data_IF_816871144726
#
_entry.id   IF_816871144726
#
_cell.length_a   1.000
_cell.length_b   1.000
_cell.length_c   1.000
_cell.angle_alpha   90.00
_cell.angle_beta   90.00
_cell.angle_gamma   90.00
#
_symmetry.space_group_name_H-M   'P 1'
#
loop_
_entity.id
_entity.type
_entity.pdbx_description
1 polymer ?
#
# COMPACT_ATOMS: atom_id res chain seq x y z
N UNK A 1 -39.94 -23.13 -3.60
CA UNK A 1 -38.84 -22.54 -3.14
C UNK A 1 -37.61 -23.44 -3.64
N UNK A 2 -36.93 -23.33 -4.83
CA UNK A 2 -36.19 -24.07 -5.27
C UNK A 2 -34.89 -23.64 -5.16
N UNK A 3 -33.97 -24.19 -4.28
CA UNK A 3 -32.73 -24.54 -4.40
C UNK A 3 -31.75 -24.08 -5.32
N UNK A 4 -31.38 -22.58 -5.55
CA UNK A 4 -30.43 -22.95 -6.44
C UNK A 4 -29.05 -23.12 -6.31
N UNK A 5 -28.94 -24.57 -6.38
CA UNK A 5 -27.66 -24.95 -5.74
C UNK A 5 -26.73 -24.62 -7.03
N UNK A 6 -25.43 -23.71 -6.73
CA UNK A 6 -24.86 -23.50 -7.44
C UNK A 6 -24.14 -24.77 -7.64
N UNK A 7 -23.18 -25.36 -8.66
CA UNK A 7 -22.45 -26.26 -9.01
C UNK A 7 -21.55 -26.31 -7.97
N UNK A 8 -20.94 -27.22 -7.49
CA UNK A 8 -19.68 -27.07 -6.85
C UNK A 8 -18.39 -26.40 -7.40
N UNK A 9 -18.13 -26.62 -8.53
CA UNK A 9 -17.34 -26.22 -9.19
C UNK A 9 -16.92 -24.13 -9.18
N UNK A 10 -17.82 -23.53 -8.51
CA UNK A 10 -18.14 -22.18 -9.21
C UNK A 10 -17.97 -21.81 -8.06
N UNK A 11 -18.30 -22.75 -6.61
CA UNK A 11 -17.70 -22.30 -5.23
C UNK A 11 -16.31 -22.32 -4.71
N UNK A 12 -15.66 -23.63 -5.51
CA UNK A 12 -14.04 -23.82 -5.10
C UNK A 12 -13.51 -22.94 -5.67
N UNK A 13 -13.86 -22.45 -7.40
CA UNK A 13 -13.35 -20.85 -7.82
C UNK A 13 -13.63 -20.19 -6.70
N UNK A 14 -14.56 -19.97 -6.47
CA UNK A 14 -14.49 -18.67 -5.82
C UNK A 14 -13.87 -18.28 -4.34
N UNK A 15 -13.57 -19.30 -3.91
CA UNK A 15 -12.17 -19.46 -2.57
C UNK A 15 -10.68 -19.72 -3.70
N UNK A 16 -10.67 -20.32 -4.36
CA UNK A 16 -9.46 -19.84 -5.12
C UNK A 16 -9.39 -18.61 -5.04
N UNK A 17 -10.30 -18.25 -5.86
CA UNK A 17 -10.05 -16.56 -6.15
C UNK A 17 -9.55 -15.90 -5.32
N UNK A 18 -10.39 -15.76 -4.00
CA UNK A 18 -9.80 -14.90 -2.72
C UNK A 18 -8.55 -15.35 -2.03
N UNK A 19 -8.10 -16.76 -2.26
CA UNK A 19 -6.85 -17.20 -1.57
C UNK A 19 -6.03 -16.44 -2.69
N UNK A 20 -5.75 -16.98 -4.21
CA UNK A 20 -5.22 -16.12 -5.25
C UNK A 20 -5.13 -14.30 -4.78
N UNK A 21 -6.45 -13.70 -4.36
CA UNK A 21 -6.42 -12.50 -3.87
C UNK A 21 -5.95 -12.10 -2.86
N UNK A 22 -5.63 -13.01 -1.82
CA UNK A 22 -4.50 -12.39 -0.31
C UNK A 22 -3.54 -12.37 -0.77
N UNK A 23 -3.10 -13.92 -1.35
CA UNK A 23 -1.84 -14.01 -1.97
C UNK A 23 -0.94 -12.87 -2.38
N UNK A 24 -1.42 -12.35 -3.49
CA UNK A 24 -0.99 -10.80 -4.27
C UNK A 24 -1.01 -9.76 -3.42
N UNK A 25 -2.16 -9.64 -2.55
CA UNK A 25 -1.92 -8.56 -1.31
C UNK A 25 -0.83 -8.60 -0.32
N UNK A 26 -0.86 -10.07 -0.28
CA UNK A 26 0.54 -10.17 1.18
C UNK A 26 1.70 -10.21 0.23
N UNK A 27 1.83 -10.29 -1.30
CA UNK A 27 2.99 -10.58 -1.42
C UNK A 27 3.41 -8.86 -2.37
N UNK A 28 2.66 -7.89 -2.33
CA UNK A 28 2.41 -6.46 -2.64
C UNK A 28 2.50 -5.52 -1.76
N UNK A 29 2.03 -5.94 -0.39
CA UNK A 29 1.53 -4.96 0.35
C UNK A 29 3.22 -4.73 1.71
N UNK A 30 4.42 -5.44 1.46
CA UNK A 30 5.41 -5.01 2.14
C UNK A 30 6.48 -3.74 1.01
N UNK A 31 6.30 -4.28 -0.16
CA UNK A 31 6.76 -3.73 -1.34
C UNK A 31 6.33 -1.98 -1.45
N UNK A 32 4.67 -2.10 -1.11
CA UNK A 32 4.05 -0.44 -0.86
C UNK A 32 4.46 -0.01 0.18
N UNK A 33 4.61 -0.84 1.13
CA UNK A 33 5.07 -0.46 2.25
C UNK A 33 6.06 0.69 2.37
N UNK A 34 7.20 -0.43 1.89
CA UNK A 34 8.70 0.26 1.44
C UNK A 34 8.76 1.58 0.82
N UNK A 35 7.65 1.66 -0.58
CA UNK A 35 7.85 2.68 -1.36
C UNK A 35 7.38 3.42 -0.22
N UNK A 36 6.27 4.02 0.30
CA UNK A 36 5.65 4.87 1.08
C UNK A 36 6.26 5.09 2.04
N UNK A 37 7.25 4.45 2.50
CA UNK A 37 8.26 4.86 3.91
C UNK A 37 9.73 5.66 3.02
N UNK A 38 10.16 5.05 1.82
CA UNK A 38 11.45 5.75 1.03
C UNK A 38 10.86 7.44 0.91
N UNK A 39 9.30 7.66 0.72
CA UNK A 39 8.99 8.75 -0.08
C UNK A 39 8.49 9.43 0.99
N UNK A 40 8.01 9.35 2.30
CA UNK A 40 7.39 9.92 3.55
C UNK A 40 8.90 10.53 4.17
N UNK A 41 10.37 9.75 3.82
CA UNK A 41 11.69 9.84 4.27
C UNK A 41 12.15 11.00 3.44
N UNK A 42 12.46 10.80 2.78
CA UNK A 42 12.87 11.53 1.14
C UNK A 42 12.37 13.03 1.28
N UNK A 43 10.51 13.16 1.69
CA UNK A 43 10.26 14.22 1.64
C UNK A 43 10.97 14.98 3.25
N UNK A 44 10.91 13.72 4.26
CA UNK A 44 11.59 14.52 5.53
C UNK A 44 13.12 14.75 5.36
N UNK A 45 13.48 14.16 4.38
CA UNK A 45 15.26 14.82 4.54
C UNK A 45 15.36 15.76 3.38
N UNK A 46 14.33 15.64 2.42
CA UNK A 46 14.04 16.98 1.77
C UNK A 46 14.21 18.21 2.41
N UNK A 47 15.64 18.64 2.22
CA UNK A 47 16.25 20.37 2.26
C UNK A 47 15.42 21.10 1.47
N UNK A 48 14.64 20.74 0.63
CA UNK A 48 13.70 21.98 -0.18
C UNK A 48 13.86 23.36 0.46
N UNK A 49 13.94 24.19 -0.28
CA UNK A 49 14.19 25.34 0.33
C UNK A 49 14.87 25.92 1.57
N UNK A 50 16.10 25.15 1.56
CA UNK A 50 16.87 26.54 2.19
C UNK A 50 18.03 27.11 1.35
N UNK A 51 17.67 27.88 0.75
CA UNK A 51 18.41 28.74 -0.38
C UNK A 51 19.11 29.76 0.28
N UNK A 52 18.46 30.10 1.79
CA UNK A 52 19.74 30.38 2.68
C UNK A 52 20.56 29.83 3.17
N UNK A 53 20.67 28.80 3.76
CA UNK A 53 22.08 27.85 3.89
C UNK A 53 22.71 27.70 2.47
N UNK A 54 22.40 27.37 1.59
CA UNK A 54 22.73 27.27 0.56
C UNK A 54 23.81 28.65 -0.12
N UNK A 55 23.06 29.58 -0.10
CA UNK A 55 23.65 31.11 -0.22
C UNK A 55 24.83 30.96 0.82
N UNK A 56 24.65 30.93 2.39
CA UNK A 56 25.81 30.28 3.19
C UNK A 56 27.08 29.88 3.21
N UNK A 57 26.42 28.67 2.74
CA UNK A 57 27.89 27.84 2.09
C UNK A 57 28.62 28.44 0.44
N UNK A 58 27.76 29.16 -0.30
CA UNK A 58 28.39 29.59 -1.45
C UNK A 58 28.78 31.12 -1.32
N UNK A 59 28.59 32.03 -0.15
CA UNK A 59 28.94 33.03 0.26
C UNK A 59 30.75 33.44 -0.31
N UNK A 60 31.60 32.31 0.42
CA UNK A 60 32.90 32.52 0.53
C UNK A 60 33.43 32.11 -1.19
N UNK A 61 32.62 31.88 -2.10
CA UNK A 61 33.07 31.18 -3.16
C UNK A 61 32.63 31.94 -4.35
N UNK A 62 33.94 32.28 -5.40
CA UNK A 62 33.37 32.70 -6.21
C UNK A 62 32.27 32.75 -7.01
N UNK A 63 32.03 34.38 -7.53
CA UNK A 63 30.64 33.92 -8.17
C UNK A 63 30.10 33.08 -8.98
N UNK A 64 31.00 32.96 -10.31
CA UNK A 64 30.81 31.89 -10.97
C UNK A 64 30.53 30.68 -10.29
N UNK A 65 31.23 30.07 -9.52
CA UNK A 65 31.26 28.72 -8.95
C UNK A 65 30.26 28.63 -7.50
N UNK A 66 29.68 29.95 -7.27
CA UNK A 66 28.64 30.13 -6.60
C UNK A 66 27.52 29.51 -7.41
N UNK A 67 27.51 30.50 -8.54
CA UNK A 67 26.25 30.50 -9.20
C UNK A 67 26.05 29.17 -9.95
N UNK A 68 27.06 28.35 -10.15
CA UNK A 68 27.40 26.53 -11.15
C UNK A 68 26.71 25.97 -9.59
N UNK A 69 27.29 26.26 -8.87
CA UNK A 69 26.49 25.15 -7.12
C UNK A 69 25.06 25.22 -7.15
N UNK A 70 24.58 26.50 -7.18
CA UNK A 70 23.34 26.74 -6.93
C UNK A 70 22.35 26.70 -8.11
N UNK A 71 22.42 26.22 -9.48
CA UNK A 71 21.94 26.24 -10.15
C UNK A 71 21.84 24.93 -10.64
N UNK A 72 23.33 23.99 -10.13
CA UNK A 72 23.35 22.28 -9.82
C UNK A 72 22.26 22.08 -8.67
N UNK A 73 22.72 22.56 -7.63
CA UNK A 73 21.53 22.48 -6.71
C UNK A 73 20.00 22.40 -6.68
N UNK A 74 19.44 23.35 -7.67
CA UNK A 74 18.40 24.17 -7.72
C UNK A 74 17.50 22.53 -9.05
N UNK A 75 18.90 21.85 -10.08
CA UNK A 75 18.48 20.97 -10.91
C UNK A 75 18.30 19.66 -10.04
N UNK A 76 19.22 19.50 -9.07
CA UNK A 76 19.53 17.88 -8.24
C UNK A 76 17.75 17.90 -7.20
N UNK A 77 17.30 19.28 -6.48
CA UNK A 77 16.34 19.15 -6.02
C UNK A 77 15.06 19.19 -6.79
N UNK A 78 14.94 19.55 -7.88
CA UNK A 78 14.13 19.48 -8.96
C UNK A 78 13.75 17.70 -9.69
N UNK A 79 14.91 17.11 -8.96
CA UNK A 79 14.98 15.80 -9.73
C UNK A 79 14.39 15.04 -8.92
N UNK A 80 14.96 15.63 -7.53
CA UNK A 80 14.04 14.81 -6.00
C UNK A 80 13.19 14.72 -5.96
N UNK A 81 12.46 15.98 -6.12
CA UNK A 81 10.78 16.57 -6.40
C UNK A 81 9.98 15.01 -7.20
N UNK A 82 10.50 15.41 -8.27
CA UNK A 82 10.14 14.62 -9.63
C UNK A 82 9.96 13.09 -8.99
N UNK A 83 10.75 12.51 -8.95
CA UNK A 83 11.39 10.87 -8.75
C UNK A 83 10.49 11.01 -6.68
N UNK A 84 10.16 11.80 -6.02
CA UNK A 84 9.22 11.98 -5.08
C UNK A 84 7.79 11.40 -5.75
N UNK A 85 7.03 12.26 -6.41
CA UNK A 85 5.92 12.93 -6.42
C UNK A 85 5.29 11.26 -7.88
N UNK A 86 6.61 10.97 -9.07
CA UNK A 86 6.71 9.89 -9.42
C UNK A 86 6.13 8.07 -8.19
N UNK A 87 7.36 8.33 -7.37
CA UNK A 87 6.99 7.26 -6.39
C UNK A 87 5.51 7.31 -6.06
N UNK A 88 4.75 8.55 -5.55
CA UNK A 88 3.68 8.05 -5.18
C UNK A 88 2.49 8.15 -5.64
N UNK A 89 2.70 8.43 -7.04
CA UNK A 89 1.87 8.43 -8.15
C UNK A 89 2.02 6.83 -8.25
N UNK A 90 3.18 6.06 -8.69
CA UNK A 90 2.53 4.96 -8.69
C UNK A 90 2.22 3.72 -7.72
N UNK A 91 2.92 4.26 -6.52
CA UNK A 91 1.65 3.39 -5.43
C UNK A 91 0.76 3.68 -5.53
N UNK A 92 -0.26 4.71 -5.55
CA UNK A 92 -1.46 5.42 -5.75
C UNK A 92 -2.16 4.43 -6.28
N UNK A 93 -1.54 4.52 -7.75
CA UNK A 93 -1.99 3.26 -8.92
C UNK A 93 -2.15 1.78 -8.50
N UNK A 94 -1.16 1.32 -7.97
CA UNK A 94 -1.48 0.11 -7.60
C UNK A 94 -2.00 -0.42 -6.02
N UNK A 95 -2.10 0.50 -5.06
CA UNK A 95 -2.56 0.50 -4.18
C UNK A 95 -4.24 0.96 -4.76
N UNK A 96 -4.72 1.45 -5.45
CA UNK A 96 -6.30 1.69 -6.48
C UNK A 96 -6.57 0.50 -6.83
N UNK A 97 -5.70 0.30 -7.32
CA UNK A 97 -6.22 -1.60 -8.49
C UNK A 97 -6.21 -2.40 -7.20
N UNK A 98 -5.36 -2.67 -6.53
CA UNK A 98 -5.54 -3.94 -5.60
C UNK A 98 -6.65 -3.95 -4.78
N UNK A 99 -7.29 -2.41 -4.29
CA UNK A 99 -8.12 -2.18 -3.61
C UNK A 99 -9.75 -2.36 -4.24
N UNK A 100 -9.63 -1.75 -5.73
CA UNK A 100 -10.89 -1.99 -6.78
C UNK A 100 -11.18 -3.73 -6.80
N UNK A 101 -9.96 -4.36 -6.79
CA UNK A 101 -9.93 -6.37 -6.80
C UNK A 101 -10.37 -6.87 -5.73
N UNK A 102 -10.11 -6.44 -4.31
CA UNK A 102 -10.14 -6.84 -3.40
C UNK A 102 -11.96 -6.51 -3.04
N UNK A 103 -11.65 -5.50 -3.17
CA UNK A 103 -13.74 -5.03 -3.03
C UNK A 103 -14.76 -5.84 -3.95
N UNK A 104 -13.92 -5.50 -5.39
CA UNK A 104 -14.75 -6.62 -5.93
C UNK A 104 -14.76 -8.53 -5.72
N UNK A 105 -13.69 -8.86 -5.06
CA UNK A 105 -13.54 -10.46 -5.01
C UNK A 105 -14.67 -10.02 -3.67
N UNK A 106 -14.80 -9.11 -2.50
CA UNK A 106 -15.35 -9.30 -1.21
C UNK A 106 -16.73 -9.51 -1.25
N UNK A 107 -16.95 -8.42 -2.53
CA UNK A 107 -18.74 -8.55 -3.19
C UNK A 107 -18.83 -9.94 -3.86
N UNK A 108 -18.43 -10.25 -4.28
CA UNK A 108 -18.91 -11.36 -5.22
C UNK A 108 -18.96 -12.63 -4.21
N UNK A 109 -17.95 -12.92 -3.16
CA UNK A 109 -17.74 -13.70 -1.64
C UNK A 109 -19.34 -13.39 -1.11
N UNK A 110 -19.10 -11.96 -0.35
CA UNK A 110 -21.28 -11.66 -0.34
C UNK A 110 -22.22 -12.13 -1.02
N UNK A 111 -22.21 -12.24 -1.93
CA UNK A 111 -23.28 -12.90 -3.12
C UNK A 111 -23.69 -14.19 -2.78
N UNK A 112 -22.33 -15.01 -2.49
CA UNK A 112 -21.99 -16.70 -2.60
C UNK A 112 -23.22 -17.22 -1.24
N UNK A 113 -22.41 -16.59 -0.35
CA UNK A 113 -22.35 -16.52 1.08
C UNK A 113 -24.45 -16.21 1.52
N UNK A 114 -25.10 -15.09 0.39
CA UNK A 114 -26.38 -15.00 0.60
C UNK A 114 -27.13 -16.02 0.50
N UNK A 115 -26.49 -16.54 -0.44
CA UNK A 115 -27.64 -17.73 -1.25
C UNK A 115 -27.58 -19.13 -0.63
N UNK A 116 -26.03 -19.32 -0.01
CA UNK A 116 -26.13 -20.62 0.78
C UNK A 116 -26.53 -21.03 1.87
N UNK A 117 -26.76 -22.51 2.37
CA UNK A 117 -27.19 -22.58 3.63
C UNK A 117 -26.21 -24.21 3.88
N UNK A 118 -25.09 -24.00 3.81
CA UNK A 118 -23.97 -25.40 3.87
C UNK A 118 -23.77 -26.17 4.76
N UNK A 119 -22.88 -26.58 4.86
CA UNK A 119 -22.29 -27.25 5.94
C UNK A 119 -21.56 -26.69 6.74
N UNK A 120 -21.29 -26.83 8.17
CA UNK A 120 -20.59 -25.94 9.38
C UNK A 120 -19.46 -25.74 8.78
N UNK A 121 -18.52 -26.92 8.62
CA UNK A 121 -16.85 -26.38 8.46
C UNK A 121 -15.78 -25.52 7.23
N UNK A 122 -16.91 -26.17 6.04
CA UNK A 122 -16.58 -24.95 4.91
C UNK A 122 -17.09 -23.67 4.99
N UNK A 123 -18.59 -23.44 5.88
CA UNK A 123 -18.51 -22.19 5.86
C UNK A 123 -17.54 -21.19 7.13
N UNK A 124 -17.36 -22.37 8.21
CA UNK A 124 -15.96 -21.37 8.83
C UNK A 124 -14.78 -20.97 8.36
N UNK A 125 -14.49 -22.44 7.04
CA UNK A 125 -13.05 -21.45 6.58
C UNK A 125 -13.52 -20.67 5.65
N UNK A 126 -14.54 -20.53 4.85
CA UNK A 126 -15.05 -18.83 3.68
C UNK A 126 -14.97 -17.86 4.75
N UNK A 127 -15.94 -17.71 6.19
CA UNK A 127 -15.72 -16.96 6.81
C UNK A 127 -14.56 -16.75 7.06
N UNK A 128 -13.24 -17.51 7.32
CA UNK A 128 -11.99 -17.25 7.78
C UNK A 128 -11.14 -16.54 7.13
N UNK A 129 -11.36 -16.69 5.41
CA UNK A 129 -10.72 -15.99 4.10
C UNK A 129 -11.62 -14.75 4.34
N UNK A 130 -12.74 -14.59 4.62
CA UNK A 130 -13.25 -13.01 4.23
C UNK A 130 -13.07 -12.33 5.30
N UNK A 131 -12.68 -13.21 6.66
CA UNK A 131 -11.94 -12.11 7.67
C UNK A 131 -10.67 -11.65 7.46
N UNK A 132 -9.72 -12.44 6.56
CA UNK A 132 -8.15 -12.62 6.35
C UNK A 132 -8.38 -11.10 5.21
N UNK A 133 -9.10 -11.40 4.38
CA UNK A 133 -9.30 -10.26 3.42
C UNK A 133 -10.05 -9.14 3.52
N UNK A 134 -10.73 -8.60 4.44
CA UNK A 134 -11.34 -7.48 5.21
C UNK A 134 -10.18 -7.15 6.04
N UNK A 135 -9.19 -7.82 6.77
CA UNK A 135 -7.83 -6.90 7.24
C UNK A 135 -6.63 -6.58 6.16
N UNK A 136 -6.78 -7.15 5.12
CA UNK A 136 -5.86 -6.95 4.06
C UNK A 136 -6.63 -5.77 3.69
N UNK A 137 -7.71 -5.71 3.33
CA UNK A 137 -8.50 -4.15 3.00
C UNK A 137 -8.16 -3.22 3.66
N UNK A 138 -8.02 -3.52 5.05
CA UNK A 138 -8.01 -2.71 6.27
C UNK A 138 -6.61 -2.14 6.33
N UNK A 139 -5.95 -2.78 5.86
CA UNK A 139 -4.17 -2.33 5.52
C UNK A 139 -3.95 -1.29 4.78
N UNK A 140 -4.21 -1.94 3.28
CA UNK A 140 -4.56 -1.13 2.05
C UNK A 140 -5.37 0.34 1.97
N UNK A 141 -6.33 0.33 2.77
CA UNK A 141 -6.89 1.39 3.33
C UNK A 141 -5.85 2.17 3.94
N UNK A 142 -5.42 1.61 4.97
CA UNK A 142 -4.36 2.55 6.09
C UNK A 142 -2.96 3.01 5.24
N UNK A 143 -2.38 2.09 3.87
CA UNK A 143 -1.26 2.60 3.28
C UNK A 143 -2.13 3.89 2.72
N UNK A 144 -3.51 3.52 1.93
CA UNK A 144 -3.79 4.96 0.99
C UNK A 144 -3.84 6.02 2.02
N UNK A 145 -4.54 6.05 2.69
CA UNK A 145 -4.27 7.25 3.75
C UNK A 145 -3.07 8.08 3.90
N UNK A 146 -1.75 7.28 4.30
CA UNK A 146 -0.54 7.57 4.59
C UNK A 146 0.07 8.01 3.56
N UNK A 147 0.02 7.32 2.42
CA UNK A 147 -0.15 7.91 1.24
C UNK A 147 -0.09 9.39 0.61
N UNK A 148 -1.64 9.71 1.05
CA UNK A 148 -2.65 10.57 1.04
C UNK A 148 -1.61 12.35 2.12
N UNK A 149 -1.35 11.71 3.16
CA UNK A 149 -0.95 12.66 3.35
C UNK A 149 0.80 12.82 3.34
N UNK A 150 0.93 11.97 3.00
CA UNK A 150 2.77 12.39 2.06
C UNK A 150 2.08 13.39 0.83
N UNK A 151 1.04 13.40 0.16
CA UNK A 151 0.75 13.53 -0.78
C UNK A 151 0.76 15.43 -1.03
N UNK A 152 -0.12 15.29 0.31
CA UNK A 152 -0.17 16.60 0.66
C UNK A 152 0.59 17.55 1.38
N UNK A 153 1.59 16.74 2.49
CA UNK A 153 2.72 17.40 2.87
C UNK A 153 4.09 17.72 1.66
N UNK A 154 4.04 17.03 0.74
CA UNK A 154 4.78 17.11 -0.68
C UNK A 154 4.34 18.83 -1.27
N UNK A 155 3.61 18.56 -1.38
CA UNK A 155 1.98 19.59 -1.98
C UNK A 155 2.48 20.80 -1.96
N UNK A 156 2.33 20.73 -0.02
CA UNK A 156 2.74 21.94 0.78
C UNK A 156 3.88 22.53 0.78
N UNK A 157 5.13 21.66 0.69
CA UNK A 157 6.47 22.04 1.09
C UNK A 157 6.99 22.49 -0.65
N UNK A 158 6.37 21.99 -1.54
CA UNK A 158 6.62 22.48 -2.89
C UNK A 158 6.15 23.83 -3.30
N UNK A 159 4.49 24.10 -3.33
CA UNK A 159 4.14 24.73 -3.43
C UNK A 159 4.10 26.17 -2.35
N UNK A 160 4.28 25.88 -1.21
CA UNK A 160 4.16 27.12 -0.28
C UNK A 160 5.35 26.96 0.31
N UNK A 161 6.59 25.99 0.16
CA UNK A 161 7.78 26.57 1.02
C UNK A 161 7.31 25.97 2.64
N UNK A 162 6.02 25.07 2.72
CA UNK A 162 6.06 24.47 4.12
C UNK A 162 6.69 23.26 4.77
N UNK A 163 7.59 23.48 5.29
CA UNK A 163 8.58 22.14 6.10
C UNK A 163 7.38 21.47 7.31
N UNK A 164 6.92 22.01 7.61
CA UNK A 164 6.33 21.60 8.69
C UNK A 164 5.02 19.98 8.63
N UNK A 165 4.38 20.15 7.78
CA UNK A 165 3.85 19.17 6.73
C UNK A 165 5.04 18.01 6.76
N UNK A 166 6.05 17.80 6.51
CA UNK A 166 6.60 16.94 6.10
C UNK A 166 7.50 16.62 7.45
N UNK A 167 7.70 17.24 8.50
CA UNK A 167 8.07 16.56 10.00
C UNK A 167 7.06 16.29 10.50
N UNK A 168 5.94 16.14 10.13
CA UNK A 168 4.31 15.83 11.14
C UNK A 168 4.31 14.15 10.64
N UNK A 169 4.69 14.03 9.45
CA UNK A 169 4.40 12.18 8.97
C UNK A 169 4.95 11.48 9.91
N UNK A 170 3.84 10.69 10.14
CA UNK A 170 3.70 9.52 11.18
C UNK A 170 5.02 8.48 10.67
N UNK A 171 5.17 7.67 12.06
CA UNK A 171 6.17 6.62 11.46
C UNK A 171 4.77 5.56 11.03
N UNK A 172 5.21 5.02 9.94
CA UNK A 172 4.38 3.78 9.74
C UNK A 172 4.79 2.34 10.87
N UNK A 173 5.34 1.96 11.73
CA UNK A 173 5.93 1.04 12.71
C UNK A 173 4.48 -0.02 12.64
N UNK A 174 3.60 0.37 13.28
CA UNK A 174 2.09 0.00 13.40
C UNK A 174 1.96 -0.85 12.21
N UNK A 175 1.53 -0.10 10.87
CA UNK A 175 1.25 -0.65 9.81
C UNK A 175 2.40 -2.24 9.43
N UNK A 176 3.73 -1.66 9.67
CA UNK A 176 5.08 -2.52 9.53
C UNK A 176 4.73 -3.92 9.78
N UNK A 177 4.08 -3.68 11.12
CA UNK A 177 4.02 -5.08 12.37
C UNK A 177 2.50 -5.49 11.69
N UNK A 178 1.67 -4.97 11.31
CA UNK A 178 0.29 -5.52 11.11
C UNK A 178 0.67 -5.97 9.14
N UNK A 179 1.09 -5.57 8.61
CA UNK A 179 1.63 -6.06 7.34
C UNK A 179 2.65 -7.34 7.66
N UNK A 180 3.45 -7.38 8.57
CA UNK A 180 4.18 -8.51 8.94
C UNK A 180 3.46 -9.50 9.52
N UNK A 181 2.30 -9.54 10.43
CA UNK A 181 1.61 -10.05 10.84
C UNK A 181 0.77 -10.54 9.92
N UNK A 182 0.16 -10.40 9.15
CA UNK A 182 -0.99 -10.95 7.77
C UNK A 182 -0.03 -12.05 7.14
N UNK A 183 1.58 -11.24 6.10
CA UNK A 183 2.09 -12.48 6.00
C UNK A 183 2.83 -13.16 6.43
N UNK A 184 2.94 -13.44 7.99
CA UNK A 184 3.12 -14.59 8.86
C UNK A 184 1.99 -15.40 8.60
N UNK A 185 0.84 -15.17 8.53
CA UNK A 185 -0.74 -15.93 8.75
C UNK A 185 -0.71 -16.65 7.59
N UNK A 186 -0.30 -15.77 6.21
CA UNK A 186 -0.80 -16.26 4.64
C UNK A 186 0.19 -17.16 4.60
N UNK A 187 1.40 -17.30 5.03
CA UNK A 187 2.22 -17.83 4.91
C UNK A 187 2.77 -19.22 5.45
N UNK A 188 1.85 -19.17 6.78
CA UNK A 188 1.86 -20.70 7.76
C UNK A 188 1.53 -21.68 6.79
N UNK A 189 1.77 -22.84 7.54
CA UNK A 189 1.46 -23.84 7.11
C UNK A 189 -0.17 -24.46 7.26
N UNK A 190 -0.17 -23.88 8.39
CA UNK A 190 -2.18 -24.23 8.59
C UNK A 190 -2.81 -23.58 7.74
N UNK A 191 -2.72 -22.34 6.77
CA UNK A 191 -2.90 -21.72 6.11
C UNK A 191 -2.97 -22.59 4.51
N UNK A 192 -1.64 -23.04 4.16
CA UNK A 192 -1.62 -23.40 2.88
C UNK A 192 -2.35 -25.42 2.84
N UNK A 193 -1.64 -25.88 4.50
CA UNK A 193 -2.56 -27.43 4.59
C UNK A 193 -4.16 -26.92 4.17
N UNK A 194 -5.12 -26.36 4.87
CA UNK A 194 -6.01 -25.96 4.31
C UNK A 194 -6.37 -25.58 2.72
N UNK A 195 -5.72 -25.11 2.27
CA UNK A 195 -5.89 -25.33 0.92
C UNK A 195 -5.68 -27.24 -0.17
N UNK A 196 -4.37 -27.42 0.44
CA UNK A 196 -4.03 -28.76 -0.27
C UNK A 196 -4.99 -29.83 0.02
N UNK A 197 -6.20 -30.01 0.91
CA UNK A 197 -7.28 -30.57 1.51
C UNK A 197 -8.02 -30.43 0.56
N UNK A 198 -8.19 -29.53 0.06
CA UNK A 198 -9.49 -29.46 -1.13
C UNK A 198 -9.47 -29.56 -2.68
N UNK A 199 -8.11 -28.97 -2.68
CA UNK A 199 -7.87 -29.44 -4.38
C UNK A 199 -7.71 -31.38 -4.50
N UNK A 200 -8.09 -31.78 -3.39
CA UNK A 200 -7.89 -33.36 -3.22
C UNK A 200 -8.80 -34.21 -3.02
N UNK A 201 -10.00 -33.54 -3.00
CA UNK A 201 -11.54 -33.89 -2.99
C UNK A 201 -12.08 -33.78 -3.59
#
# INVERSE_FOLDING_TARGET
MTKLEYPENERERALENVDKMLFTIASELPTLLGEVCSVSNALKDTKLCNFSSLCAVTSELPPSIATELRIAHEAADSKQFFLCTKGIADASDRLTTLMAEAKQTRRKLDQFLAINTAAAEQQQQLQRSCIYLDQALGLLFALDLELHEIKLAASALYLHGQKAGAAQLRETEGLKGAVARLVAILSSKHFTSTLATIVSQ
#
